data_IF_016071217256
#
_entry.id   IF_016071217256
#
_cell.length_a   1.000
_cell.length_b   1.000
_cell.length_c   1.000
_cell.angle_alpha   90.00
_cell.angle_beta   90.00
_cell.angle_gamma   90.00
#
_symmetry.space_group_name_H-M   'P 1'
#
loop_
_entity.id
_entity.type
_entity.pdbx_description
1 polymer ?
#
# COMPACT_ATOMS: atom_id res chain seq x y z
N UNK A 1 21.40 -11.98 33.93
CA UNK A 1 20.98 -12.99 32.73
C UNK A 1 20.69 -11.94 31.78
N UNK A 2 21.73 -12.18 30.82
CA UNK A 2 21.96 -11.14 29.58
C UNK A 2 20.93 -10.57 28.58
N UNK A 3 20.44 -9.24 28.55
CA UNK A 3 19.72 -9.24 27.38
C UNK A 3 20.03 -9.14 26.38
N UNK A 4 19.85 -9.74 25.65
CA UNK A 4 20.04 -9.90 24.13
C UNK A 4 19.50 -9.25 23.23
N UNK A 5 19.95 -7.55 23.32
CA UNK A 5 19.68 -6.77 22.76
C UNK A 5 20.04 -7.12 21.16
N UNK A 6 18.96 -7.61 20.53
CA UNK A 6 19.00 -7.92 19.07
C UNK A 6 19.73 -6.07 18.58
N UNK A 7 19.78 -6.00 17.48
CA UNK A 7 20.71 -4.92 16.67
C UNK A 7 19.23 -4.93 16.03
N UNK A 8 17.87 -3.67 16.10
CA UNK A 8 17.36 -3.59 15.35
C UNK A 8 17.75 -2.29 14.83
N UNK A 9 18.42 -3.14 13.41
CA UNK A 9 18.32 -2.04 12.68
C UNK A 9 17.48 -1.15 11.95
N UNK A 10 16.97 0.17 12.79
CA UNK A 10 16.32 0.68 12.28
C UNK A 10 16.84 1.49 10.64
N UNK A 11 15.58 1.13 10.01
CA UNK A 11 16.07 1.27 8.31
C UNK A 11 16.13 3.04 8.34
N UNK A 12 16.92 3.60 7.87
CA UNK A 12 17.23 4.81 7.25
C UNK A 12 15.51 5.55 7.05
N UNK A 13 15.01 6.89 7.09
CA UNK A 13 13.93 7.46 6.65
C UNK A 13 13.72 7.40 5.04
N UNK A 14 14.81 7.24 4.50
CA UNK A 14 14.43 6.89 2.89
C UNK A 14 14.61 5.79 2.60
N UNK A 15 14.93 4.18 2.97
CA UNK A 15 15.12 3.12 3.18
C UNK A 15 13.92 2.54 3.92
N UNK A 16 12.80 3.00 4.88
CA UNK A 16 12.28 2.45 5.01
C UNK A 16 10.84 2.87 4.39
N UNK A 17 10.78 4.59 3.40
CA UNK A 17 10.04 5.03 2.91
C UNK A 17 9.90 3.49 1.69
N UNK A 18 10.73 3.68 1.16
CA UNK A 18 11.37 2.26 -0.12
C UNK A 18 10.50 0.95 -0.14
N UNK A 19 11.13 0.51 1.19
CA UNK A 19 10.18 -0.74 1.84
C UNK A 19 8.38 -0.42 1.83
N UNK A 20 8.34 0.73 2.56
CA UNK A 20 6.39 0.69 2.65
C UNK A 20 5.86 0.89 1.16
N UNK A 21 7.24 1.52 0.21
CA UNK A 21 6.07 1.92 -1.50
C UNK A 21 6.33 0.36 -2.16
N UNK A 22 7.31 -0.72 -1.81
CA UNK A 22 6.69 -1.95 -2.06
C UNK A 22 5.98 -2.71 -1.27
N UNK A 23 6.28 -2.34 0.19
CA UNK A 23 4.57 -3.05 0.58
C UNK A 23 3.19 -2.78 -0.03
N UNK A 24 2.84 -1.68 -0.12
CA UNK A 24 2.44 -0.66 -0.99
C UNK A 24 1.94 -1.84 -1.98
N UNK A 25 2.88 -1.47 -3.01
CA UNK A 25 2.66 -1.44 -4.08
C UNK A 25 2.36 -3.10 -4.92
N UNK A 26 2.83 -4.35 -3.88
CA UNK A 26 2.83 -5.75 -3.46
C UNK A 26 1.36 -5.92 -3.39
N UNK A 27 0.79 -5.56 -2.34
CA UNK A 27 -0.95 -5.14 -1.71
C UNK A 27 -1.89 -4.87 -2.87
N UNK A 28 -1.36 -3.87 -3.57
CA UNK A 28 -2.22 -2.96 -4.72
C UNK A 28 -2.42 -4.20 -5.61
N UNK A 29 -1.28 -4.64 -5.83
CA UNK A 29 -1.01 -5.99 -6.87
C UNK A 29 -1.93 -7.36 -6.82
N UNK A 30 -1.70 -7.38 -5.71
CA UNK A 30 -1.36 -9.20 -5.13
C UNK A 30 -2.99 -9.13 -4.64
N UNK A 31 -2.97 -8.56 -3.80
CA UNK A 31 -4.09 -8.86 -2.76
C UNK A 31 -5.37 -7.78 -2.95
N UNK A 32 -5.19 -6.68 -3.31
CA UNK A 32 -6.40 -6.24 -3.06
C UNK A 32 -7.98 -6.30 -3.88
N UNK A 33 -7.67 -7.40 -4.81
CA UNK A 33 -8.56 -8.28 -5.39
C UNK A 33 -9.50 -9.09 -4.05
N UNK A 34 -8.89 -9.81 -4.01
CA UNK A 34 -8.63 -11.12 -2.60
C UNK A 34 -9.23 -9.79 -1.49
N UNK A 35 -8.71 -8.48 -0.83
CA UNK A 35 -9.05 -7.67 0.08
C UNK A 35 -10.49 -7.68 -0.26
N UNK A 36 -10.92 -6.75 -1.27
CA UNK A 36 -11.82 -6.42 -1.52
C UNK A 36 -13.50 -6.92 -1.69
N UNK A 37 -12.86 -8.56 -1.95
CA UNK A 37 -14.12 -9.43 -2.10
C UNK A 37 -14.71 -9.63 -0.83
N UNK A 38 -16.08 -9.47 -1.14
CA UNK A 38 -17.05 -9.45 -0.18
C UNK A 38 -16.70 -8.05 1.11
N UNK A 39 -16.13 -7.15 0.69
CA UNK A 39 -16.40 -5.75 1.40
C UNK A 39 -17.00 -5.04 0.96
N UNK A 40 -17.59 -4.08 1.78
CA UNK A 40 -18.43 -2.64 1.05
C UNK A 40 -17.33 -1.79 0.67
N UNK A 41 -17.37 -1.13 -0.32
CA UNK A 41 -16.54 -0.51 -1.51
C UNK A 41 -16.23 0.80 -0.75
N UNK A 42 -17.02 1.66 -0.04
CA UNK A 42 -16.69 2.75 0.57
C UNK A 42 -15.62 2.30 1.70
N UNK A 43 -15.72 1.25 2.19
CA UNK A 43 -14.72 0.28 3.42
C UNK A 43 -13.20 0.74 2.82
N UNK A 44 -13.62 -0.03 1.74
CA UNK A 44 -12.27 -0.77 0.55
C UNK A 44 -11.23 0.50 0.23
N UNK A 45 -12.38 1.79 -0.05
CA UNK A 45 -11.74 2.75 -0.29
C UNK A 45 -11.18 3.78 0.49
N UNK A 46 -11.87 3.90 1.62
CA UNK A 46 -10.72 4.37 2.78
C UNK A 46 -10.12 3.81 3.21
N UNK A 47 -9.92 2.29 3.04
CA UNK A 47 -8.59 1.95 3.68
C UNK A 47 -7.29 2.02 2.26
N UNK A 48 -7.85 2.29 0.88
CA UNK A 48 -6.65 2.61 -0.23
C UNK A 48 -6.13 4.15 -0.26
N UNK A 49 -7.40 4.97 0.15
CA UNK A 49 -6.87 6.15 0.77
C UNK A 49 -5.85 6.52 2.34
N UNK A 50 -5.86 5.77 2.91
CA UNK A 50 -4.65 5.52 3.85
C UNK A 50 -3.56 5.03 3.69
N UNK A 51 -3.62 3.73 2.62
CA UNK A 51 -2.66 2.92 2.14
C UNK A 51 -1.81 3.99 0.92
N UNK A 52 -2.87 5.20 0.04
CA UNK A 52 -1.91 5.88 -1.00
C UNK A 52 -1.33 7.29 0.14
N UNK A 53 -1.68 7.59 1.10
CA UNK A 53 -0.83 8.41 2.27
C UNK A 53 0.70 8.01 2.50
N UNK A 54 0.43 6.87 2.63
CA UNK A 54 1.60 6.39 2.90
C UNK A 54 2.80 6.18 2.05
N UNK A 55 2.12 6.18 0.66
CA UNK A 55 2.94 5.97 -0.32
C UNK A 55 3.92 7.40 -0.81
N UNK A 56 4.93 7.31 -1.12
CA UNK A 56 5.64 8.56 -1.45
C UNK A 56 5.05 8.86 -2.81
N UNK A 57 5.82 9.95 -3.42
CA UNK A 57 4.89 10.42 -5.31
C UNK A 57 5.52 9.21 -5.92
N UNK A 58 6.66 8.34 -5.65
CA UNK A 58 7.25 7.84 -6.55
C UNK A 58 6.52 6.12 -6.83
N UNK A 59 6.05 5.80 -5.56
CA UNK A 59 5.26 4.66 -5.36
C UNK A 59 3.76 5.03 -5.72
N UNK A 60 3.22 6.54 -5.39
CA UNK A 60 1.79 6.24 -5.92
C UNK A 60 2.02 6.51 -7.52
N UNK A 61 3.25 7.04 -7.98
CA UNK A 61 3.25 6.96 -9.65
C UNK A 61 3.14 5.35 -10.76
N UNK A 62 4.32 4.83 -9.40
CA UNK A 62 4.10 3.24 -10.04
C UNK A 62 2.81 2.36 -9.95
N UNK A 63 2.42 2.99 -8.74
CA UNK A 63 0.38 2.41 -8.34
C UNK A 63 -0.29 2.42 -9.93
N UNK A 64 -0.26 3.31 -10.46
CA UNK A 64 -1.24 4.26 -11.67
C UNK A 64 -0.28 2.78 -12.97
N UNK A 65 0.52 2.11 -12.79
CA UNK A 65 0.88 1.47 -13.81
C UNK A 65 0.37 0.14 -13.57
N UNK A 66 0.30 -0.22 -11.96
CA UNK A 66 -0.06 -1.25 -11.97
C UNK A 66 -1.18 -2.29 -12.86
N UNK A 67 -1.09 -3.57 -13.56
CA UNK A 67 -2.14 -4.14 -13.75
C UNK A 67 -2.77 -5.08 -13.03
N UNK A 68 -3.54 -4.51 -12.67
CA UNK A 68 -4.98 -4.93 -11.87
C UNK A 68 -6.32 -5.23 -12.98
N UNK A 69 -7.27 -6.47 -11.89
CA UNK A 69 -8.27 -6.22 -12.52
C UNK A 69 -8.70 -4.57 -12.64
N UNK A 70 -10.58 -4.60 -13.57
CA UNK A 70 -11.41 -3.43 -13.24
C UNK A 70 -11.72 -3.18 -11.95
N UNK A 71 -12.25 -3.74 -11.56
CA UNK A 71 -13.25 -3.40 -10.18
C UNK A 71 -11.89 -3.04 -8.87
N UNK A 72 -10.80 -3.50 -8.91
CA UNK A 72 -9.15 -2.84 -8.19
C UNK A 72 -9.00 -1.69 -8.29
N UNK A 73 -8.93 -1.46 -10.16
CA UNK A 73 -8.58 0.01 -10.68
C UNK A 73 -9.78 0.85 -10.47
N UNK A 74 -11.46 0.58 -10.28
CA UNK A 74 -12.33 1.54 -10.22
C UNK A 74 -11.95 2.22 -8.76
N UNK A 75 -11.75 1.18 -7.29
CA UNK A 75 -11.54 1.16 -5.97
C UNK A 75 -10.48 2.02 -6.17
N UNK A 76 -9.24 2.59 -6.58
CA UNK A 76 -8.00 2.96 -6.63
C UNK A 76 -8.39 4.16 -7.42
N UNK A 77 -8.91 4.42 -8.01
CA UNK A 77 -9.12 5.79 -8.50
C UNK A 77 -10.53 6.25 -7.89
N UNK A 78 -11.63 5.76 -7.17
CA UNK A 78 -12.04 6.77 -5.48
C UNK A 78 -11.08 6.89 -4.74
N UNK A 79 -10.19 5.92 -4.49
CA UNK A 79 -9.64 6.35 -3.37
C UNK A 79 -9.03 7.75 -3.96
N UNK A 80 -7.85 8.01 -4.82
CA UNK A 80 -7.21 9.08 -5.56
C UNK A 80 -8.12 10.28 -5.46
N UNK A 81 -9.40 10.22 -5.66
CA UNK A 81 -10.43 11.20 -6.58
C UNK A 81 -10.21 12.44 -4.99
N UNK A 82 -9.69 13.89 -5.26
CA UNK A 82 -10.02 15.16 -4.49
C UNK A 82 -11.65 14.51 -3.69
#
# INVERSE_FOLDING_TARGET
>A
MQALMMKRNRLREPEAQTLEDCACLVFLESELARFAAGREPERVVAILRRTWRKMSETGRRRALTLRIDRTSRDLLEQAIRP
#
